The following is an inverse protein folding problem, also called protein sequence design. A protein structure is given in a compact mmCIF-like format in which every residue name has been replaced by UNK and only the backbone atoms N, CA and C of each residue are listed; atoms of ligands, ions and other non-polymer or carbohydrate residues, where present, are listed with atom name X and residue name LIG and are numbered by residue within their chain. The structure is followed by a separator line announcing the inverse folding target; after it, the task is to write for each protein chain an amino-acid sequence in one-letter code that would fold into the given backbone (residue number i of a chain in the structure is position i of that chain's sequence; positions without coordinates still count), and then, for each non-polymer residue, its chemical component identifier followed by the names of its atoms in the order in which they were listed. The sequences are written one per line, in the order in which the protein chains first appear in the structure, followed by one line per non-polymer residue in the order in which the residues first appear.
data_IF_444484998607
#
_entry.id   IF_444484998607
#
_cell.length_a   1.000
_cell.length_b   1.000
_cell.length_c   1.000
_cell.angle_alpha   90.00
_cell.angle_beta   90.00
_cell.angle_gamma   90.00
#
_symmetry.space_group_name_H-M   'P 1'
#
loop_
_entity.id
_entity.type
_entity.pdbx_description
1 polymer ?
#
# COMPACT_ATOMS: atom_id res chain seq x y z
N UNK A 1 36.94 -12.49 0.84
CA UNK A 1 35.55 -12.73 0.70
C UNK A 1 34.77 -11.70 0.86
N UNK A 2 33.66 -11.53 -0.72
CA UNK A 2 32.71 -10.74 -0.18
C UNK A 2 31.10 -11.13 -0.47
N UNK A 3 30.12 -11.18 -0.16
CA UNK A 3 29.11 -12.18 -0.09
C UNK A 3 27.94 -10.87 0.25
N UNK A 4 26.97 -10.96 -0.88
CA UNK A 4 25.59 -10.41 -1.26
C UNK A 4 24.85 -11.32 -1.17
N UNK A 5 23.85 -11.02 -0.64
CA UNK A 5 22.78 -11.39 0.04
C UNK A 5 21.57 -10.28 -0.09
N UNK A 6 20.35 -10.55 -0.09
CA UNK A 6 19.07 -9.58 -0.23
C UNK A 6 18.99 -8.75 1.43
N UNK A 7 19.82 -9.62 2.83
CA UNK A 7 20.02 -8.78 4.07
C UNK A 7 20.90 -7.73 3.64
N UNK A 8 21.88 -7.64 2.81
CA UNK A 8 22.96 -6.92 2.50
C UNK A 8 24.31 -7.62 2.27
N UNK A 9 25.15 -6.56 2.54
CA UNK A 9 26.78 -7.21 1.89
C UNK A 9 27.38 -7.45 3.55
N UNK A 10 28.67 -8.82 3.32
CA UNK A 10 29.03 -9.34 4.24
C UNK A 10 30.88 -9.52 3.46
N UNK A 11 31.72 -9.15 4.41
CA UNK A 11 33.03 -9.24 4.45
C UNK A 11 33.89 -10.15 5.00
N UNK A 12 34.39 -10.88 4.42
CA UNK A 12 35.69 -11.68 5.55
C UNK A 12 37.49 -11.80 4.76
N UNK A 13 37.89 -11.29 5.41
CA UNK A 13 39.24 -10.91 5.29
C UNK A 13 40.02 -12.40 5.39
N UNK A 14 39.74 -13.19 5.65
CA UNK A 14 40.56 -14.27 5.89
C UNK A 14 39.55 -15.58 5.55
N UNK A 15 38.78 -15.32 4.96
CA UNK A 15 37.55 -16.45 5.10
C UNK A 15 36.88 -17.00 6.22
N UNK A 16 37.00 -16.99 7.05
CA UNK A 16 36.70 -16.62 8.39
C UNK A 16 35.26 -16.31 8.61
N UNK A 17 34.88 -15.62 9.92
CA UNK A 17 34.02 -15.11 10.15
C UNK A 17 33.46 -14.41 9.08
N UNK A 18 32.25 -14.10 8.89
CA UNK A 18 32.04 -12.29 7.71
C UNK A 18 31.59 -11.48 8.80
N UNK A 19 31.85 -10.20 8.69
CA UNK A 19 31.43 -9.05 9.33
C UNK A 19 30.12 -8.14 8.62
N UNK A 20 29.11 -7.92 8.98
CA UNK A 20 28.56 -6.60 8.14
C UNK A 20 29.32 -5.90 7.51
N UNK A 21 28.53 -5.14 6.23
CA UNK A 21 29.69 -4.14 5.95
C UNK A 21 28.12 -3.30 5.23
N UNK A 22 27.21 -3.46 5.78
CA UNK A 22 25.53 -2.75 5.36
C UNK A 22 25.42 -1.25 5.79
N UNK A 23 26.27 -0.92 6.78
CA UNK A 23 26.57 0.66 7.44
C UNK A 23 26.32 1.63 5.86
N UNK A 24 25.18 2.25 5.97
CA UNK A 24 24.95 3.07 4.90
C UNK A 24 24.62 2.22 3.68
N UNK A 25 24.02 0.88 3.50
CA UNK A 25 23.99 0.43 2.54
C UNK A 25 22.40 -0.16 2.83
N UNK A 26 21.38 0.79 1.96
CA UNK A 26 19.76 0.21 2.19
C UNK A 26 19.61 -0.76 1.04
N UNK A 27 19.24 -1.88 2.29
CA UNK A 27 18.69 -3.18 1.07
C UNK A 27 17.40 -3.63 1.19
N UNK A 28 16.43 -2.44 2.22
CA UNK A 28 15.70 -2.75 2.27
C UNK A 28 14.63 -2.42 0.76
N UNK A 29 13.92 -3.75 -0.03
CA UNK A 29 13.32 -3.30 -0.87
C UNK A 29 11.19 -3.54 -0.61
N UNK A 30 10.86 -2.08 -0.78
CA UNK A 30 9.38 -2.22 -0.60
C UNK A 30 8.78 -2.21 -1.80
N UNK A 31 7.73 -3.16 -1.58
CA UNK A 31 6.66 -3.53 -2.73
C UNK A 31 5.78 -1.95 -2.59
N UNK A 32 5.16 -2.33 -1.45
CA UNK A 32 4.34 -0.97 -1.34
C UNK A 32 4.72 -0.31 -0.06
N UNK A 33 4.05 1.03 0.02
CA UNK A 33 4.17 1.92 1.28
C UNK A 33 2.54 2.27 1.79
N UNK A 34 2.65 2.77 2.83
CA UNK A 34 1.22 3.71 3.30
C UNK A 34 1.65 4.53 4.03
N UNK A 35 1.55 5.69 3.96
CA UNK A 35 1.73 7.00 5.09
C UNK A 35 0.19 7.24 5.86
N UNK A 36 0.46 6.77 7.31
CA UNK A 36 -0.72 7.36 8.32
C UNK A 36 -1.50 8.89 8.42
N UNK A 37 -2.43 8.71 8.07
CA UNK A 37 -3.09 10.11 8.95
C UNK A 37 -2.64 10.87 9.29
N UNK A 38 -3.21 12.21 9.56
CA UNK A 38 -2.34 13.36 10.23
C UNK A 38 -3.12 12.84 11.55
N UNK A 39 -2.75 12.84 12.73
CA UNK A 39 -3.12 12.96 14.13
C UNK A 39 -3.34 11.41 14.38
N UNK A 40 -3.45 10.34 13.76
CA UNK A 40 -3.47 9.46 13.72
C UNK A 40 -2.83 8.77 15.27
N UNK A 41 -1.61 9.08 15.60
CA UNK A 41 -0.85 8.87 16.43
C UNK A 41 -0.71 10.01 17.82
N UNK A 42 -1.29 10.88 17.46
CA UNK A 42 -1.14 12.34 18.44
C UNK A 42 -1.01 12.45 19.61
N UNK A 43 -2.13 11.23 20.40
CA UNK A 43 -1.98 10.87 21.83
C UNK A 43 -1.15 10.53 21.86
N UNK A 44 -0.36 9.61 21.57
CA UNK A 44 0.66 8.74 21.39
C UNK A 44 0.11 7.67 21.35
N UNK A 45 0.12 6.34 20.78
CA UNK A 45 -0.11 4.45 21.02
C UNK A 45 1.35 4.11 21.07
N UNK A 46 1.28 3.22 22.40
CA UNK A 46 1.98 1.97 22.29
C UNK A 46 1.57 0.91 21.61
N UNK A 47 2.37 0.34 20.77
CA UNK A 47 2.15 -1.01 19.91
C UNK A 47 2.54 -1.86 20.41
N UNK A 48 2.59 -3.27 21.29
CA UNK A 48 3.45 -3.81 21.72
C UNK A 48 3.22 -5.08 20.98
N UNK A 49 4.69 -5.83 20.67
CA UNK A 49 5.27 -6.86 19.94
C UNK A 49 5.78 -7.62 21.34
N UNK A 50 5.69 -8.97 21.10
CA UNK A 50 5.87 -10.24 21.79
C UNK A 50 7.22 -10.52 21.30
N UNK A 51 8.40 -10.80 21.93
CA UNK A 51 10.07 -11.14 21.68
C UNK A 51 9.52 -12.46 22.37
N UNK A 52 10.10 -13.49 22.00
CA UNK A 52 10.30 -14.57 22.36
C UNK A 52 11.73 -15.03 22.69
N UNK A 53 12.66 -14.81 23.70
CA UNK A 53 13.66 -15.13 23.65
C UNK A 53 14.31 -16.38 23.97
N UNK A 54 13.53 -17.35 23.71
CA UNK A 54 14.24 -18.90 23.65
C UNK A 54 13.76 -19.37 22.08
N UNK A 55 12.81 -18.83 21.45
CA UNK A 55 12.84 -18.90 19.64
C UNK A 55 14.07 -18.17 19.42
N UNK A 56 14.58 -16.36 19.83
CA UNK A 56 15.03 -15.79 19.26
C UNK A 56 14.70 -15.34 18.08
N UNK A 57 13.60 -15.09 17.90
CA UNK A 57 12.49 -14.71 17.19
C UNK A 57 10.86 -13.59 17.78
N UNK A 58 10.30 -13.19 16.96
CA UNK A 58 9.25 -11.96 17.00
C UNK A 58 8.50 -12.78 16.66
N UNK A 59 7.45 -13.19 17.70
CA UNK A 59 6.34 -14.38 17.28
C UNK A 59 5.23 -13.57 17.59
N UNK A 60 4.70 -12.54 16.57
CA UNK A 60 3.16 -11.97 16.90
C UNK A 60 2.37 -12.97 17.28
N UNK A 61 2.22 -14.42 16.92
CA UNK A 61 1.47 -15.48 17.57
C UNK A 61 1.20 -15.89 18.49
N UNK A 62 2.46 -15.76 18.67
CA UNK A 62 3.18 -16.25 20.37
C UNK A 62 1.81 -16.44 21.40
N UNK A 63 1.24 -17.59 20.94
CA UNK A 63 0.08 -18.15 22.14
C UNK A 63 0.48 -18.32 23.54
N UNK A 64 1.36 -17.91 24.40
CA UNK A 64 1.66 -18.08 25.86
C UNK A 64 1.81 -19.53 26.20
N UNK A 65 2.93 -19.94 25.83
CA UNK A 65 3.82 -20.74 26.57
C UNK A 65 4.22 -19.73 27.90
N UNK A 66 4.59 -20.38 28.90
CA UNK A 66 4.82 -19.24 29.99
C UNK A 66 6.44 -19.09 30.28
N UNK A 67 6.71 -18.47 29.03
CA UNK A 67 7.89 -17.83 29.07
C UNK A 67 7.97 -16.44 28.93
N UNK A 68 8.88 -15.57 29.80
CA UNK A 68 9.03 -14.08 30.03
C UNK A 68 9.07 -13.38 28.76
N UNK A 69 8.16 -12.81 28.02
CA UNK A 69 7.75 -12.40 26.83
C UNK A 69 8.91 -10.67 27.36
N UNK A 70 9.49 -10.42 26.09
CA UNK A 70 10.21 -8.73 26.87
C UNK A 70 9.16 -8.68 25.44
N UNK A 71 8.68 -7.23 25.79
CA UNK A 71 7.62 -6.37 24.99
C UNK A 71 8.37 -5.08 24.29
N UNK A 72 8.39 -5.06 23.33
CA UNK A 72 9.00 -3.45 22.70
C UNK A 72 7.76 -2.95 22.27
N UNK A 73 7.91 -1.66 23.33
CA UNK A 73 6.64 -0.35 22.94
C UNK A 73 7.15 0.37 22.37
N UNK A 74 6.43 0.94 21.21
CA UNK A 74 6.24 2.03 20.16
C UNK A 74 5.52 2.47 20.21
N UNK A 75 6.15 4.02 21.09
CA UNK A 75 5.62 5.02 21.39
C UNK A 75 5.68 6.44 20.58
N UNK A 76 4.95 6.73 19.51
CA UNK A 76 4.91 8.15 19.00
C UNK A 76 5.21 9.28 19.82
N UNK A 77 5.58 10.23 19.62
CA UNK A 77 6.04 11.08 20.41
C UNK A 77 5.35 12.47 19.96
N UNK A 78 4.69 12.88 21.16
CA UNK A 78 3.48 13.53 20.83
C UNK A 78 4.08 15.28 19.69
N UNK A 79 3.71 15.27 18.94
CA UNK A 79 4.25 16.20 17.88
C UNK A 79 5.01 15.73 16.48
N UNK A 80 5.33 14.51 16.58
CA UNK A 80 5.80 14.13 15.68
C UNK A 80 4.42 12.81 14.78
N UNK A 81 4.25 13.09 13.83
CA UNK A 81 3.33 11.89 13.48
C UNK A 81 3.48 11.83 11.70
N UNK A 82 4.39 11.61 11.71
CA UNK A 82 5.18 10.84 10.49
C UNK A 82 5.48 9.66 10.62
N UNK A 83 4.14 8.82 10.35
CA UNK A 83 4.05 6.91 11.02
C UNK A 83 4.16 6.80 9.36
N UNK A 84 4.77 5.46 8.99
CA UNK A 84 4.78 5.02 7.17
C UNK A 84 4.96 3.40 8.01
N UNK A 85 4.34 2.52 7.07
CA UNK A 85 4.57 1.15 6.72
C UNK A 85 4.53 0.98 5.74
N UNK A 86 5.10 -0.54 5.22
CA UNK A 86 5.85 -0.87 4.00
C UNK A 86 5.82 -2.16 4.03
N UNK A 87 5.34 -2.93 3.08
CA UNK A 87 5.89 -4.58 2.78
C UNK A 87 6.70 -5.02 1.86
N UNK A 88 7.33 -5.63 2.37
CA UNK A 88 9.24 -5.83 1.45
C UNK A 88 9.24 -7.77 1.24
N UNK A 89 10.23 -7.26 0.28
CA UNK A 89 10.48 -8.96 0.19
C UNK A 89 10.99 -9.79 1.26
N UNK A 90 10.87 -10.75 1.67
CA UNK A 90 11.94 -11.79 2.63
C UNK A 90 11.43 -11.04 4.05
N UNK A 91 11.03 -9.43 4.42
CA UNK A 91 11.42 -8.84 5.47
C UNK A 91 9.78 -8.53 5.87
N UNK A 92 8.98 -9.20 5.63
CA UNK A 92 7.52 -8.89 6.04
C UNK A 92 7.15 -7.41 5.92
N UNK A 93 5.87 -7.14 6.70
CA UNK A 93 5.59 -5.78 6.82
C UNK A 93 6.07 -4.99 7.84
N UNK A 94 6.76 -3.66 7.85
CA UNK A 94 7.23 -2.99 9.21
C UNK A 94 6.34 -1.76 9.12
N UNK A 95 6.54 -1.10 10.09
CA UNK A 95 5.82 0.30 10.66
C UNK A 95 7.08 0.77 11.21
N UNK A 96 7.19 2.27 10.90
CA UNK A 96 8.19 3.10 10.77
C UNK A 96 7.99 4.42 11.82
N UNK A 97 7.79 4.98 12.65
CA UNK A 97 7.96 6.28 13.11
C UNK A 97 9.21 7.09 12.78
N UNK A 98 8.93 8.11 12.31
CA UNK A 98 10.55 9.20 12.88
C UNK A 98 10.68 9.55 13.80
N UNK A 99 11.92 9.65 14.52
CA UNK A 99 12.51 9.99 15.63
C UNK A 99 13.16 11.20 15.33
N UNK A 100 13.08 12.06 16.78
CA UNK A 100 14.28 12.94 16.76
C UNK A 100 15.59 12.80 16.17
N UNK A 101 15.66 11.76 16.29
CA UNK A 101 17.39 11.52 15.72
C UNK A 101 17.34 11.02 14.40
N UNK A 102 16.45 11.11 13.31
CA UNK A 102 16.28 10.83 11.98
C UNK A 102 16.74 9.04 11.99
N UNK A 103 16.95 8.50 13.01
CA UNK A 103 16.68 7.09 12.22
C UNK A 103 15.79 6.31 12.76
N UNK A 104 14.63 6.06 12.11
CA UNK A 104 13.50 5.00 12.95
C UNK A 104 13.81 3.32 12.71
N UNK A 105 14.01 3.06 14.23
CA UNK A 105 13.67 1.61 14.01
C UNK A 105 12.60 1.21 13.14
N UNK A 106 12.32 0.85 12.70
CA UNK A 106 11.38 -0.36 11.81
C UNK A 106 11.11 -1.52 12.75
N UNK A 107 9.56 -1.70 12.70
CA UNK A 107 9.55 -2.95 13.60
C UNK A 107 8.86 -3.58 12.57
N UNK A 108 8.96 -4.88 13.07
CA UNK A 108 8.39 -5.79 11.78
C UNK A 108 7.28 -6.54 12.60
N UNK A 109 6.06 -6.64 12.06
CA UNK A 109 4.77 -7.25 12.36
C UNK A 109 3.99 -8.30 11.58
N UNK A 110 4.19 -8.26 10.55
CA UNK A 110 4.49 -9.44 9.21
C UNK A 110 5.85 -10.47 9.08
N UNK A 111 5.62 -11.69 8.67
CA UNK A 111 6.87 -12.55 8.83
C UNK A 111 6.90 -12.61 7.13
N UNK A 112 7.66 -13.15 6.57
CA UNK A 112 8.05 -13.69 4.96
C UNK A 112 8.00 -12.54 4.26
N UNK A 113 7.03 -13.01 3.34
CA UNK A 113 7.19 -11.65 2.04
C UNK A 113 6.03 -10.72 2.61
N UNK A 114 5.79 -9.39 2.77
CA UNK A 114 5.08 -8.38 3.15
C UNK A 114 4.41 -8.40 0.72
N UNK A 115 3.57 -7.56 1.04
CA UNK A 115 2.48 -6.76 0.03
C UNK A 115 2.08 -5.99 0.45
N UNK A 116 0.85 -5.54 0.48
CA UNK A 116 0.07 -4.37 0.61
C UNK A 116 0.13 -4.47 2.14
N UNK A 117 0.07 -2.43 1.81
CA UNK A 117 -0.15 -2.10 3.80
C UNK A 117 -0.90 -0.80 3.21
N UNK A 118 -1.89 -0.68 4.44
CA UNK A 118 -3.03 0.13 3.93
C UNK A 118 -3.61 0.89 5.18
N UNK A 119 -2.95 2.71 5.97
CA UNK A 119 -3.84 2.93 6.97
C UNK A 119 -5.10 3.14 6.76
N UNK A 120 -6.51 2.70 7.81
CA UNK A 120 -7.68 3.57 8.10
C UNK A 120 -7.46 5.22 8.16
N UNK A 121 -7.67 5.66 7.04
CA UNK A 121 -7.83 7.49 6.84
C UNK A 121 -9.26 7.60 7.82
N UNK A 122 -10.10 6.81 8.74
CA UNK A 122 -11.20 7.12 9.89
C UNK A 122 -10.10 7.15 11.24
N UNK A 123 -10.60 8.67 11.65
CA UNK A 123 -9.76 9.08 12.91
C UNK A 123 -10.52 8.41 14.13
N UNK A 124 -11.75 7.65 13.63
CA UNK A 124 -12.62 7.42 15.24
C UNK A 124 -12.43 5.91 15.10
N UNK A 125 -11.46 5.25 13.69
CA UNK A 125 -11.59 3.83 13.77
C UNK A 125 -10.26 3.22 12.96
N UNK A 126 -8.94 3.53 14.14
CA UNK A 126 -7.42 3.60 14.00
C UNK A 126 -7.26 1.95 13.01
N UNK A 127 -6.62 1.72 12.82
CA UNK A 127 -5.72 0.49 12.38
C UNK A 127 -5.20 0.58 10.74
N UNK A 128 -4.12 -0.39 11.26
CA UNK A 128 -3.22 -0.90 9.40
C UNK A 128 -3.63 -1.98 9.33
N UNK A 129 -3.62 -2.09 7.99
CA UNK A 129 -4.29 -3.63 7.36
C UNK A 129 -2.86 -3.57 6.49
N UNK A 130 -2.59 -5.13 6.55
CA UNK A 130 -1.72 -5.91 5.55
C UNK A 130 -1.84 -7.14 5.28
N UNK A 131 -1.41 -7.52 4.19
CA UNK A 131 -1.53 -8.88 3.73
C UNK A 131 -0.15 -9.69 3.44
N UNK A 132 0.10 -10.85 3.55
CA UNK A 132 1.62 -11.57 2.75
C UNK A 132 1.37 -11.71 1.31
N UNK A 133 1.68 -12.27 0.36
CA UNK A 133 2.06 -12.38 -0.79
C UNK A 133 0.26 -13.56 -1.34
N UNK A 134 0.24 -13.36 -2.18
CA UNK A 134 -1.25 -13.80 -2.74
C UNK A 134 -2.37 -13.22 -2.58
N UNK A 135 -2.44 -12.70 -1.94
CA UNK A 135 -3.43 -11.85 -0.77
C UNK A 135 -3.98 -13.30 0.11
N UNK A 136 -2.53 -13.84 0.54
CA UNK A 136 -2.80 -15.06 1.92
C UNK A 136 -2.59 -14.03 2.81
N UNK A 137 -3.49 -14.84 4.47
CA UNK A 137 -2.95 -13.89 5.62
C UNK A 137 -3.46 -12.19 5.71
N UNK A 138 -4.49 -11.95 4.64
CA UNK A 138 -4.63 -10.36 5.26
C UNK A 138 -5.37 -10.23 6.47
N UNK A 139 -4.56 -9.53 7.22
CA UNK A 139 -4.47 -9.08 8.94
C UNK A 139 -4.76 -7.65 8.98
N UNK A 140 -5.36 -7.29 10.33
CA UNK A 140 -5.42 -5.54 10.29
C UNK A 140 -4.60 -5.88 12.01
N UNK A 141 -3.78 -4.72 12.15
CA UNK A 141 -3.55 -4.37 13.24
C UNK A 141 -4.41 -3.16 13.96
N UNK A 142 -4.97 -3.47 15.33
CA UNK A 142 -6.12 -2.59 16.16
C UNK A 142 -5.45 -1.36 16.21
N UNK A 143 -5.52 0.03 16.19
CA UNK A 143 -4.26 1.18 16.45
C UNK A 143 -5.03 1.91 17.28
N UNK A 144 -6.52 1.86 17.69
CA UNK A 144 -7.59 2.73 18.47
C UNK A 144 -7.05 3.25 20.16
N UNK A 145 -6.96 3.89 20.68
CA UNK A 145 -6.48 4.28 21.72
C UNK A 145 -7.17 3.61 22.88
N UNK A 146 -6.62 2.71 24.29
CA UNK A 146 -7.07 2.94 25.24
C UNK A 146 -7.60 1.37 25.31
N UNK A 147 -7.22 0.30 24.26
CA UNK A 147 -7.14 -1.19 24.10
C UNK A 147 -6.14 -1.46 24.76
N UNK A 148 -6.35 -1.89 26.06
CA UNK A 148 -5.21 -2.10 26.78
C UNK A 148 -5.35 -4.07 26.54
N UNK A 149 -4.35 -4.48 25.96
CA UNK A 149 -3.39 -5.34 26.29
C UNK A 149 -3.75 -6.37 25.44
N UNK A 150 -2.57 -7.37 25.47
CA UNK A 150 -2.56 -8.79 25.50
C UNK A 150 -2.98 -9.32 23.83
N UNK A 151 -1.88 -9.46 23.12
CA UNK A 151 -2.24 -9.77 21.65
C UNK A 151 -2.82 -8.62 20.84
N UNK A 152 -2.82 -7.72 21.08
CA UNK A 152 -2.95 -6.47 20.94
C UNK A 152 -3.68 -6.13 19.45
N UNK A 153 -5.11 -6.89 19.45
CA UNK A 153 -5.68 -6.13 18.23
C UNK A 153 -4.98 -6.84 17.12
N UNK A 154 -4.37 -7.63 16.79
CA UNK A 154 -3.80 -8.02 15.66
C UNK A 154 -4.84 -9.84 15.17
N UNK A 155 -5.73 -9.10 14.07
CA UNK A 155 -7.00 -10.06 13.33
C UNK A 155 -6.55 -10.81 11.98
N UNK A 156 -6.50 -11.66 11.92
CA UNK A 156 -6.40 -12.15 10.48
C UNK A 156 -7.96 -12.47 9.92
N UNK A 157 -8.39 -11.80 8.95
CA UNK A 157 -9.52 -11.71 8.04
C UNK A 157 -9.77 -12.60 6.80
N UNK A 158 -8.46 -13.34 6.39
CA UNK A 158 -9.29 -13.85 4.99
C UNK A 158 -8.28 -15.53 5.91
N UNK A 159 -8.50 -16.34 5.46
CA UNK A 159 -8.40 -17.75 5.27
C UNK A 159 -6.99 -18.37 4.83
N UNK A 160 -6.15 -19.38 5.22
CA UNK A 160 -5.20 -19.80 4.36
C UNK A 160 -5.56 -20.39 3.45
N UNK A 161 -6.36 -20.79 2.53
CA UNK A 161 -7.14 -21.58 2.11
C UNK A 161 -7.18 -20.85 0.73
N UNK A 162 -7.44 -19.52 0.28
CA UNK A 162 -7.10 -18.42 -0.35
C UNK A 162 -5.95 -18.10 -0.96
N UNK A 163 -5.20 -19.24 -1.57
CA UNK A 163 -4.21 -18.70 -2.55
C UNK A 163 -4.37 -17.59 -3.49
N UNK A 164 -4.92 -16.64 -3.63
CA UNK A 164 -5.77 -15.78 -5.05
C UNK A 164 -4.89 -14.63 -5.36
N UNK A 165 -4.82 -14.62 -6.74
CA UNK A 165 -4.38 -13.10 -7.09
C UNK A 165 -2.55 -12.89 -7.33
N UNK A 166 -2.11 -12.21 -7.23
CA UNK A 166 -0.18 -11.80 -7.65
C UNK A 166 0.21 -12.19 -6.37
N UNK A 167 1.58 -12.85 -7.03
CA UNK A 167 2.58 -12.48 -5.85
C UNK A 167 3.03 -10.84 -4.48
N UNK A 168 3.24 -10.30 -5.34
CA UNK A 168 2.71 -8.93 -4.82
C UNK A 168 1.04 -8.17 -4.99
N UNK A 169 0.15 -8.90 -4.67
CA UNK A 169 -0.56 -9.05 -4.51
C UNK A 169 -1.85 -7.35 -3.94
N UNK A 170 -2.45 -6.71 -5.57
CA UNK A 170 -2.83 -5.51 -4.85
C UNK A 170 -4.42 -5.45 -3.79
N UNK A 171 -4.26 -4.26 -3.30
CA UNK A 171 -5.80 -4.02 -2.20
C UNK A 171 -5.96 -2.66 -2.14
N UNK A 172 -7.18 -2.16 -1.75
CA UNK A 172 -7.41 -0.94 -1.29
C UNK A 172 -8.57 -1.37 -0.38
N UNK A 173 -8.39 -0.15 0.44
CA UNK A 173 -9.10 -0.47 1.69
C UNK A 173 -9.96 1.38 1.40
N UNK A 174 -10.93 0.59 1.94
CA UNK A 174 -12.20 1.90 1.94
C UNK A 174 -12.64 1.80 3.30
N UNK A 175 -12.22 3.12 3.89
CA UNK A 175 -11.65 3.57 5.39
C UNK A 175 -13.56 3.93 5.75
N UNK A 176 -13.98 4.52 5.06
CA UNK A 176 -15.56 4.62 5.72
C UNK A 176 -16.83 3.49 5.53
N UNK A 177 -16.56 2.90 5.19
CA UNK A 177 -17.24 1.32 5.26
C UNK A 177 -16.54 0.17 5.82
N UNK A 178 -15.15 0.68 6.05
CA UNK A 178 -14.44 -0.74 6.45
C UNK A 178 -14.64 -2.10 5.86
N UNK A 179 -14.21 -1.94 4.29
CA UNK A 179 -14.22 -2.95 3.54
C UNK A 179 -12.15 -2.60 2.65
N UNK A 180 -12.38 -4.01 3.10
CA UNK A 180 -10.91 -4.53 2.13
C UNK A 180 -10.95 -4.89 0.85
N UNK A 181 -10.60 -4.60 -0.66
CA UNK A 181 -10.89 -5.12 -1.83
C UNK A 181 -9.34 -5.29 -2.11
N UNK A 182 -9.61 -6.73 -2.35
CA UNK A 182 -8.09 -7.38 -2.70
C UNK A 182 -7.95 -7.90 -4.46
N UNK A 183 -7.66 -8.36 -5.01
CA UNK A 183 -7.16 -9.00 -6.36
C UNK A 183 -7.24 -10.32 -5.94
N UNK A 184 -8.25 -11.52 -6.85
CA UNK A 184 -8.41 -12.49 -6.66
C UNK A 184 -8.01 -13.37 -7.55
N UNK A 185 -7.51 -12.87 -8.55
CA UNK A 185 -6.77 -13.49 -9.70
C UNK A 185 -8.16 -13.64 -10.81
N UNK A 186 -7.81 -14.45 -12.24
CA UNK A 186 -8.97 -14.47 -12.72
C UNK A 186 -9.91 -13.60 -13.26
N UNK A 187 -9.91 -12.05 -13.43
CA UNK A 187 -11.05 -10.73 -13.07
C UNK A 187 -12.24 -11.01 -12.30
N UNK A 188 -11.18 -11.42 -11.05
CA UNK A 188 -12.10 -11.25 -9.66
C UNK A 188 -11.39 -10.26 -8.73
N UNK A 189 -12.26 -9.65 -8.06
CA UNK A 189 -11.95 -8.85 -6.67
C UNK A 189 -12.92 -9.71 -5.55
N UNK A 190 -11.89 -9.87 -4.10
CA UNK A 190 -12.66 -10.44 -3.13
C UNK A 190 -12.54 -9.22 -2.28
N UNK A 191 -13.94 -8.94 -1.91
CA UNK A 191 -14.34 -8.08 -0.25
C UNK A 191 -14.49 -8.61 0.68
N UNK A 192 -13.88 -8.17 1.37
CA UNK A 192 -13.97 -8.45 3.32
C UNK A 192 -14.44 -7.35 3.98
N UNK A 193 -15.09 -7.89 4.59
CA UNK A 193 -16.29 -6.75 5.64
C UNK A 193 -16.50 -7.03 7.07
N UNK A 194 -17.28 -6.26 7.48
CA UNK A 194 -17.69 -7.03 9.01
C UNK A 194 -16.65 -7.27 10.02
N UNK A 195 -15.15 -6.98 9.64
CA UNK A 195 -13.90 -7.12 10.87
C UNK A 195 -13.87 -5.83 11.05
N UNK A 196 -14.24 -5.26 11.79
CA UNK A 196 -13.74 -3.82 12.04
C UNK A 196 -14.59 -3.27 13.45
N UNK A 197 -15.05 -4.64 13.36
CA UNK A 197 -15.78 -4.55 15.25
C UNK A 197 -14.62 -5.29 16.03
N UNK A 198 -14.13 -4.22 16.34
CA UNK A 198 -12.55 -5.08 17.77
C UNK A 198 -12.93 -5.33 19.25
N UNK A 199 -14.54 -5.04 18.98
CA UNK A 199 -15.26 -5.20 20.33
C UNK A 199 -15.31 -6.74 20.63
N UNK A 200 -15.51 -7.27 19.45
CA UNK A 200 -15.27 -8.65 19.57
C UNK A 200 -14.64 -9.85 18.35
N UNK A 201 -13.56 -10.43 19.31
CA UNK A 201 -13.14 -11.23 18.31
C UNK A 201 -13.02 -12.52 17.62
N UNK A 202 -14.19 -12.56 18.06
CA UNK A 202 -15.19 -13.49 17.56
C UNK A 202 -16.15 -13.19 15.97
N UNK A 203 -16.12 -11.79 15.81
CA UNK A 203 -16.52 -10.86 14.74
C UNK A 203 -16.80 -11.91 13.44
N UNK A 204 -17.59 -12.06 13.12
CA UNK A 204 -18.20 -12.66 11.72
C UNK A 204 -16.98 -12.21 10.38
N UNK A 205 -15.99 -12.41 9.76
CA UNK A 205 -15.64 -12.17 8.72
C UNK A 205 -16.00 -12.55 7.81
N UNK A 206 -16.72 -11.57 7.00
CA UNK A 206 -17.47 -12.00 5.45
C UNK A 206 -16.94 -11.21 4.95
N UNK A 207 -17.23 -12.34 3.52
CA UNK A 207 -16.47 -12.39 1.90
C UNK A 207 -17.71 -11.69 1.20
N UNK A 208 -16.83 -11.46 -0.12
CA UNK A 208 -17.61 -11.71 -1.27
C UNK A 208 -17.09 -11.30 -2.38
N UNK A 209 -17.08 -11.82 -3.68
CA UNK A 209 -16.35 -11.62 -5.22
C UNK A 209 -17.19 -11.09 -5.97
N UNK A 210 -16.20 -9.56 -6.77
CA UNK A 210 -16.52 -8.68 -7.71
C UNK A 210 -16.36 -9.55 -8.37
N UNK A 211 -16.85 -10.34 -9.90
CA UNK A 211 -16.13 -10.99 -11.13
C UNK A 211 -16.92 -10.54 -12.03
N UNK A 212 -16.19 -10.93 -13.26
CA UNK A 212 -16.37 -10.54 -14.58
C UNK A 212 -15.45 -9.35 -15.28
N UNK A 213 -14.48 -9.12 -14.32
CA UNK A 213 -13.53 -7.86 -14.99
C UNK A 213 -12.86 -8.31 -16.45
N UNK A 214 -13.26 -9.31 -16.73
CA UNK A 214 -12.33 -9.72 -17.70
C UNK A 214 -10.74 -10.28 -18.22
N UNK A 215 -10.28 -9.31 -16.99
CA UNK A 215 -8.50 -9.68 -17.34
C UNK A 215 -8.46 -9.44 -15.35
N UNK A 216 -7.04 -9.83 -14.87
CA UNK A 216 -6.31 -9.41 -13.83
C UNK A 216 -6.52 -7.98 -13.48
N UNK A 217 -6.57 -7.89 -12.31
CA UNK A 217 -6.77 -6.71 -11.16
C UNK A 217 -5.23 -6.21 -10.71
N UNK A 218 -4.72 -5.20 -11.55
CA UNK A 218 -3.08 -4.90 -11.65
C UNK A 218 -3.53 -3.31 -11.07
N UNK A 219 -4.28 -2.98 -10.88
CA UNK A 219 -4.42 -1.12 -9.95
C UNK A 219 -6.11 -1.57 -9.31
N UNK A 220 -6.24 -1.08 -8.12
CA UNK A 220 -7.23 -0.90 -7.20
C UNK A 220 -6.96 0.44 -6.52
N UNK A 221 -8.30 1.20 -6.47
CA UNK A 221 -8.33 2.31 -6.10
C UNK A 221 -9.82 2.62 -5.76
N UNK A 222 -10.23 3.13 -3.94
CA UNK A 222 -11.71 3.34 -3.89
C UNK A 222 -11.99 4.99 -3.46
N UNK A 223 -12.75 5.53 -4.45
CA UNK A 223 -12.96 7.07 -4.40
C UNK A 223 -13.97 7.21 -2.92
N UNK A 224 -13.06 7.59 -2.33
CA UNK A 224 -13.31 7.48 -0.40
C UNK A 224 -14.17 9.11 -0.39
N UNK A 225 -14.63 9.57 -1.49
CA UNK A 225 -15.62 11.01 -1.85
C UNK A 225 -16.85 10.30 -0.87
N UNK A 226 -17.69 8.93 -0.53
CA UNK A 226 -18.87 9.53 -0.33
C UNK A 226 -18.58 8.43 0.91
N UNK A 227 -19.52 8.28 2.11
CA UNK A 227 -19.59 7.99 3.42
C UNK A 227 -20.94 6.81 3.38
N UNK A 228 -21.50 6.06 2.07
CA UNK A 228 -22.65 5.72 2.16
C UNK A 228 -22.94 4.41 1.15
N UNK A 229 -21.93 4.68 0.54
CA UNK A 229 -21.62 3.94 -1.14
C UNK A 229 -20.19 3.82 -1.06
N UNK A 230 -19.90 2.60 -1.41
CA UNK A 230 -18.34 2.42 -2.36
C UNK A 230 -18.23 2.72 -3.38
N UNK A 231 -17.60 3.24 -4.19
CA UNK A 231 -17.05 3.14 -5.57
C UNK A 231 -15.53 2.59 -5.69
N UNK A 232 -15.92 1.28 -6.49
CA UNK A 232 -14.20 0.63 -6.12
C UNK A 232 -14.04 0.59 -7.97
N UNK A 233 -12.42 1.63 -8.22
CA UNK A 233 -12.49 1.23 -9.44
C UNK A 233 -11.08 0.17 -9.74
N UNK A 234 -10.92 -0.25 -11.24
CA UNK A 234 -10.43 -1.51 -10.77
C UNK A 234 -9.92 -1.50 -12.65
N UNK A 235 -8.50 -1.42 -12.50
CA UNK A 235 -7.36 -1.40 -13.71
C UNK A 235 -6.82 -3.17 -13.61
N UNK A 236 -6.81 -2.97 -14.96
CA UNK A 236 -6.83 -4.76 -15.24
C UNK A 236 -5.06 -4.61 -16.02
N UNK A 237 -4.82 -5.29 -16.64
CA UNK A 237 -3.65 -6.21 -17.01
C UNK A 237 -3.39 -6.04 -18.71
N UNK A 238 -4.95 -5.60 -19.36
CA UNK A 238 -4.92 -5.46 -20.81
C UNK A 238 -5.62 -3.98 -21.08
N UNK A 239 -5.23 -3.15 -19.65
CA UNK A 239 -6.18 -1.93 -19.72
C UNK A 239 -7.46 -1.64 -19.77
N UNK A 240 -8.38 -2.35 -19.51
CA UNK A 240 -9.65 -1.91 -18.76
C UNK A 240 -9.08 -1.33 -17.63
N UNK A 241 -10.12 0.08 -17.64
CA UNK A 241 -10.29 0.44 -16.09
C UNK A 241 -11.79 0.39 -16.09
N UNK A 242 -12.30 -0.21 -14.74
CA UNK A 242 -13.53 -0.85 -14.56
C UNK A 242 -13.93 0.93 -13.35
N UNK A 243 -15.31 1.13 -13.48
CA UNK A 243 -15.42 1.80 -12.25
C UNK A 243 -17.06 0.45 -11.66
N UNK A 244 -16.86 -0.03 -10.47
CA UNK A 244 -17.81 -0.68 -9.73
C UNK A 244 -18.58 0.22 -8.51
N UNK A 245 -19.72 0.85 -9.04
CA UNK A 245 -20.51 1.37 -8.27
C UNK A 245 -21.34 0.34 -7.47
N UNK A 246 -21.31 0.90 -5.77
CA UNK A 246 -22.40 0.05 -4.74
C UNK A 246 -21.36 -1.09 -4.98
N UNK A 247 -20.05 -0.76 -4.55
CA UNK A 247 -19.20 -2.20 -4.58
C UNK A 247 -19.32 -2.78 -3.33
N UNK A 248 -20.28 -2.29 -2.07
CA UNK A 248 -20.37 -2.79 -0.92
C UNK A 248 -21.36 -3.81 -1.16
N UNK A 249 -22.26 -3.83 -2.15
CA UNK A 249 -23.52 -4.35 -2.06
C UNK A 249 -23.80 -5.22 -3.11
N UNK A 250 -23.98 -6.47 -2.95
CA UNK A 250 -23.69 -7.48 -4.29
C UNK A 250 -25.15 -7.51 -5.51
N UNK A 251 -26.43 -7.06 -4.29
CA UNK A 251 -27.46 -6.30 -4.91
C UNK A 251 -27.88 -5.77 -6.26
N UNK A 252 -27.16 -4.63 -6.14
CA UNK A 252 -27.05 -3.91 -6.88
C UNK A 252 -26.10 -2.93 -6.79
N UNK A 253 -24.99 -3.79 -7.30
CA UNK A 253 -23.79 -3.24 -8.04
C UNK A 253 -23.87 -3.38 -9.41
N UNK A 254 -23.36 -1.95 -9.52
CA UNK A 254 -22.80 -1.92 -10.99
C UNK A 254 -21.71 -1.99 -11.62
N UNK A 255 -21.07 -1.95 -12.94
CA UNK A 255 -19.96 -2.20 -13.46
C UNK A 255 -20.25 -1.40 -15.14
N UNK A 256 -18.83 -0.77 -15.13
CA UNK A 256 -19.23 0.50 -16.40
C UNK A 256 -17.72 0.07 -16.32
N UNK A 257 -16.93 -0.40 -18.05
CA UNK A 257 -16.16 0.28 -18.68
C UNK A 257 -15.93 1.87 -19.10
N UNK A 258 -15.03 2.33 -18.10
CA UNK A 258 -14.65 3.57 -18.59
C UNK A 258 -13.41 3.78 -18.94
N UNK A 259 -12.30 2.69 -19.54
CA UNK A 259 -11.16 2.95 -20.07
C UNK A 259 -11.52 3.80 -21.64
N UNK A 260 -10.28 4.67 -21.71
CA UNK A 260 -9.96 5.40 -22.74
C UNK A 260 -9.60 4.58 -24.04
N UNK A 261 -9.81 5.38 -24.75
CA UNK A 261 -9.26 4.65 -26.63
C UNK A 261 -8.06 4.07 -26.52
N UNK A 262 -7.83 4.88 -26.33
CA UNK A 262 -5.73 4.64 -25.87
C UNK A 262 -5.17 3.71 -25.14
N UNK A 263 -5.83 3.44 -24.37
CA UNK A 263 -5.59 3.04 -23.36
C UNK A 263 -4.98 1.29 -23.50
N UNK A 264 -3.30 1.05 -23.23
CA UNK A 264 -2.63 -0.30 -23.91
C UNK A 264 -1.56 -0.41 -23.22
N UNK A 265 -2.21 -1.33 -22.63
CA UNK A 265 -1.32 -2.20 -21.37
C UNK A 265 -1.63 -2.56 -20.29
N UNK A 266 -0.76 -2.93 -19.35
CA UNK A 266 -1.28 -2.96 -17.97
C UNK A 266 -1.72 -1.77 -17.53
N UNK A 267 -2.50 -1.61 -16.32
CA UNK A 267 -2.86 -0.25 -15.13
C UNK A 267 -2.17 -0.79 -14.39
N UNK A 268 -1.56 0.16 -14.23
CA UNK A 268 -0.55 0.29 -12.93
C UNK A 268 -1.07 0.84 -11.85
N UNK A 269 -1.26 2.38 -11.78
CA UNK A 269 -2.15 2.83 -11.12
C UNK A 269 -3.26 3.69 -11.72
N UNK A 270 -4.26 3.78 -10.19
CA UNK A 270 -5.23 4.94 -10.22
C UNK A 270 -5.46 5.43 -9.19
N UNK A 271 -4.98 7.05 -9.33
CA UNK A 271 -5.82 7.86 -8.58
C UNK A 271 -6.28 8.99 -8.52
N UNK A 272 -6.90 9.77 -7.34
CA UNK A 272 -7.87 10.79 -7.59
C UNK A 272 -7.39 12.44 -6.98
N UNK A 273 -7.72 13.46 -7.93
CA UNK A 273 -7.56 14.44 -7.62
C UNK A 273 -8.47 15.13 -6.17
N UNK A 274 -9.40 16.26 -6.63
CA UNK A 274 -9.73 16.89 -5.70
C UNK A 274 -11.11 16.19 -5.44
N UNK A 275 -11.93 15.64 -6.46
CA UNK A 275 -12.92 14.36 -6.79
C UNK A 275 -13.14 13.63 -7.29
N UNK A 276 -14.11 12.54 -7.50
CA UNK A 276 -14.42 11.26 -7.74
C UNK A 276 -14.71 11.89 -9.63
N UNK A 277 -14.39 12.99 -10.23
CA UNK A 277 -14.41 13.40 -11.53
C UNK A 277 -12.92 13.15 -12.07
N UNK A 278 -12.28 13.28 -11.34
CA UNK A 278 -10.76 13.73 -11.65
C UNK A 278 -9.64 12.54 -11.20
N UNK A 279 -9.63 11.99 -12.30
CA UNK A 279 -9.00 10.41 -12.50
C UNK A 279 -7.50 10.77 -13.24
N UNK A 280 -6.36 9.68 -12.26
CA UNK A 280 -5.32 9.58 -13.05
C UNK A 280 -5.18 7.97 -13.12
N UNK A 281 -4.58 7.75 -14.38
CA UNK A 281 -3.92 6.43 -14.47
C UNK A 281 -2.88 6.20 -15.13
N UNK A 282 -2.04 5.65 -15.21
CA UNK A 282 -0.45 5.13 -15.37
C UNK A 282 -0.44 3.73 -15.87
N UNK A 283 0.35 3.46 -16.79
CA UNK A 283 1.06 2.24 -17.36
C UNK A 283 2.12 1.82 -17.63
N UNK A 284 2.28 0.75 -16.94
CA UNK A 284 3.87 -0.01 -16.67
C UNK A 284 4.58 -0.88 -17.59
N UNK A 285 3.93 -0.35 -18.86
CA UNK A 285 4.39 -1.00 -19.78
C UNK A 285 5.82 -0.21 -20.82
N UNK A 286 6.62 -0.62 -21.63
CA UNK A 286 7.11 0.57 -22.81
C UNK A 286 6.48 0.41 -23.95
N UNK A 287 6.61 1.27 -24.94
CA UNK A 287 5.99 1.54 -25.76
C UNK A 287 4.55 2.13 -26.34
N UNK A 288 3.94 2.69 -24.91
CA UNK A 288 2.94 3.19 -25.01
C UNK A 288 2.65 4.61 -24.01
N UNK A 289 1.55 5.07 -24.04
CA UNK A 289 1.50 6.32 -23.27
C UNK A 289 1.40 5.66 -21.87
N UNK A 290 1.81 6.64 -21.13
CA UNK A 290 2.35 6.13 -19.73
C UNK A 290 1.31 6.66 -18.65
N UNK A 291 0.67 8.20 -18.86
CA UNK A 291 -0.14 8.42 -18.16
C UNK A 291 -1.05 9.32 -19.14
N UNK A 292 -2.48 9.13 -18.00
CA UNK A 292 -4.08 9.77 -18.49
C UNK A 292 -4.04 10.14 -17.40
N UNK A 293 -5.23 11.22 -17.69
CA UNK A 293 -5.96 12.20 -16.86
C UNK A 293 -7.52 12.42 -17.73
N UNK A 294 -8.09 12.52 -16.75
CA UNK A 294 -9.89 12.52 -16.45
C UNK A 294 -10.25 13.99 -15.62
N UNK A 295 -11.07 14.93 -16.09
CA UNK A 295 -11.70 15.41 -14.99
C UNK A 295 -13.26 15.17 -14.94
N UNK A 296 -13.84 14.47 -15.93
CA UNK A 296 -15.43 14.42 -16.09
C UNK A 296 -15.76 12.82 -15.69
N UNK A 297 -14.84 12.05 -14.95
CA UNK A 297 -15.28 10.35 -14.74
C UNK A 297 -15.29 9.69 -15.70
N UNK A 298 -13.70 9.90 -16.60
CA UNK A 298 -13.55 8.84 -17.70
C UNK A 298 -14.50 8.91 -18.86
N UNK A 299 -15.75 10.09 -18.97
CA UNK A 299 -15.74 10.54 -20.09
C UNK A 299 -15.11 10.21 -21.13
N UNK A 300 -14.14 11.52 -21.14
CA UNK A 300 -13.09 11.71 -22.27
C UNK A 300 -11.42 11.87 -21.21
N UNK A 301 -10.55 11.19 -22.06
CA UNK A 301 -9.08 11.03 -21.65
C UNK A 301 -8.36 11.97 -22.20
N UNK A 302 -7.54 12.44 -21.32
CA UNK A 302 -5.92 12.99 -21.96
C UNK A 302 -4.83 12.26 -21.46
N UNK A 303 -4.08 12.43 -22.92
CA UNK A 303 -2.39 11.68 -22.41
C UNK A 303 -1.83 13.03 -21.56
N UNK A 304 -1.48 12.78 -20.78
CA UNK A 304 -0.16 13.52 -19.92
C UNK A 304 1.20 13.42 -20.11
N UNK A 305 1.74 12.46 -21.44
CA UNK A 305 3.02 12.27 -21.42
C UNK A 305 3.71 13.04 -21.52
N UNK A 306 3.60 14.24 -22.18
CA UNK A 306 4.51 15.43 -22.59
C UNK A 306 5.88 15.27 -22.70
N UNK A 307 7.04 15.55 -22.57
CA UNK A 307 8.29 15.25 -22.78
C UNK A 307 8.75 13.67 -22.12
N UNK A 308 7.72 13.15 -21.00
CA UNK A 308 8.58 11.85 -20.54
C UNK A 308 8.89 10.76 -21.13
N UNK A 309 10.09 10.39 -21.38
CA UNK A 309 10.84 9.41 -21.38
C UNK A 309 9.68 8.25 -22.01
N UNK A 310 9.70 7.27 -22.93
CA UNK A 310 9.41 5.90 -23.33
C UNK A 310 9.96 4.87 -21.78
N UNK A 311 9.31 5.26 -20.59
CA UNK A 311 9.54 4.52 -19.52
C UNK A 311 8.09 4.19 -18.73
N UNK A 312 8.13 2.58 -18.33
CA UNK A 312 7.39 2.40 -17.25
C UNK A 312 6.92 3.38 -15.83
N UNK A 313 5.84 3.62 -16.03
CA UNK A 313 5.13 4.63 -14.73
C UNK A 313 4.36 3.61 -14.00
N UNK A 314 4.47 4.04 -12.74
CA UNK A 314 4.53 2.52 -11.36
C UNK A 314 3.14 3.34 -10.68
N UNK A 315 3.29 4.25 -10.49
CA UNK A 315 2.19 5.59 -9.52
C UNK A 315 2.69 6.64 -9.66
N UNK A 316 1.03 7.62 -9.40
CA UNK A 316 1.37 8.94 -9.38
C UNK A 316 0.43 9.70 -8.52
N UNK A 317 0.61 10.45 -7.70
CA UNK A 317 0.72 11.96 -6.75
C UNK A 317 0.36 12.55 -7.49
N UNK A 318 -0.77 14.00 -7.13
CA UNK A 318 -0.73 15.10 -7.13
C UNK A 318 -0.76 15.98 -5.69
N UNK A 319 0.07 16.55 -5.95
CA UNK A 319 -0.07 17.64 -4.87
C UNK A 319 -1.48 18.58 -4.04
N UNK A 320 -1.79 18.17 -3.00
CA UNK A 320 -3.19 18.28 -2.52
C UNK A 320 -3.08 20.09 -2.39
N UNK A 321 -2.05 20.75 -2.41
CA UNK A 321 -1.61 22.27 -2.49
C UNK A 321 -1.52 22.91 -3.46
N UNK A 322 -1.28 22.34 -5.12
CA UNK A 322 -1.28 22.87 -6.33
C UNK A 322 -1.47 21.65 -7.09
N UNK A 323 -2.60 22.10 -7.93
CA UNK A 323 -3.13 21.01 -8.96
C UNK A 323 -1.93 20.57 -9.99
N UNK A 324 -1.33 21.47 -10.42
CA UNK A 324 -0.19 21.78 -11.23
C UNK A 324 0.58 20.52 -11.08
N UNK A 325 1.18 20.77 -9.69
CA UNK A 325 2.38 19.76 -9.14
C UNK A 325 1.81 18.42 -8.95
N UNK A 326 2.60 17.41 -9.96
CA UNK A 326 1.94 15.95 -10.05
C UNK A 326 3.83 15.67 -9.95
N UNK A 327 3.71 14.49 -9.21
CA UNK A 327 5.16 13.23 -9.56
C UNK A 327 4.69 12.28 -10.15
N UNK A 328 5.60 11.15 -10.51
CA UNK A 328 5.34 9.91 -10.88
C UNK A 328 6.30 9.20 -10.25
N UNK A 329 6.39 7.74 -10.09
CA UNK A 329 7.28 7.07 -10.06
C UNK A 329 7.15 6.16 -10.78
N UNK A 330 8.92 5.87 -11.53
CA UNK A 330 8.95 5.17 -12.95
C UNK A 330 9.90 4.41 -12.50
N UNK A 331 10.67 3.18 -13.89
CA UNK A 331 11.78 2.28 -13.66
C UNK A 331 12.91 3.01 -13.46
N UNK A 332 12.77 4.25 -13.96
CA UNK A 332 14.16 5.43 -13.51
C UNK A 332 13.88 6.27 -12.91
N UNK A 333 13.75 5.97 -11.18
CA UNK A 333 13.55 6.81 -10.41
C UNK A 333 12.03 7.95 -10.48
N UNK A 334 12.28 9.36 -9.46
CA UNK A 334 10.75 10.03 -9.41
C UNK A 334 10.80 11.14 -10.68
N UNK A 335 9.83 11.16 -10.96
CA UNK A 335 9.73 12.51 -12.11
C UNK A 335 8.76 13.68 -11.53
N UNK A 336 9.16 14.68 -11.56
CA UNK A 336 7.45 15.58 -11.42
C UNK A 336 7.76 16.68 -12.64
N UNK A 337 6.30 17.19 -12.37
CA UNK A 337 6.09 18.72 -13.20
C UNK A 337 4.99 19.68 -12.17
N UNK A 338 5.15 20.88 -12.79
CA UNK A 338 4.70 21.77 -12.11
C UNK A 338 3.60 22.44 -12.93
N UNK A 339 3.55 22.00 -13.88
CA UNK A 339 2.29 22.54 -15.27
C UNK A 339 1.59 21.32 -15.70
N UNK A 340 0.66 21.06 -14.88
CA UNK A 340 0.33 19.17 -14.80
C UNK A 340 -1.01 19.56 -16.03
N UNK A 341 -1.57 20.89 -15.68
CA UNK A 341 -2.55 21.64 -16.77
C UNK A 341 -2.39 21.94 -17.83
N UNK A 342 -1.36 22.13 -18.00
CA UNK A 342 -0.71 22.06 -19.64
C UNK A 342 -1.31 20.57 -20.90
N UNK A 343 -1.77 20.92 -21.78
CA UNK A 343 -2.05 20.11 -22.63
C UNK A 343 -0.46 18.70 -22.94
N UNK A 344 0.38 19.56 -22.81
CA UNK A 344 1.52 18.48 -23.11
C UNK A 344 2.78 19.23 -21.96
N UNK A 345 2.17 18.64 -20.42
CA UNK A 345 3.21 18.84 -19.64
C UNK A 345 5.01 18.60 -19.62
N UNK A 346 5.63 19.88 -18.86
CA UNK A 346 6.62 19.36 -18.98
C UNK A 346 7.51 18.39 -17.57
N UNK A 347 7.85 16.97 -17.64
CA UNK A 347 8.14 16.35 -16.88
C UNK A 347 10.05 16.49 -16.63
N UNK A 348 10.68 16.77 -15.54
CA UNK A 348 11.77 16.64 -14.82
C UNK A 348 12.07 15.95 -14.06
N UNK A 349 13.12 15.30 -14.08
CA UNK A 349 13.60 14.00 -13.24
C UNK A 349 13.98 15.11 -12.16
N UNK A 350 13.69 13.98 -10.53
CA UNK A 350 13.70 14.31 -9.36
C UNK A 350 14.75 13.67 -8.30
N UNK A 351 15.57 13.10 -9.14
CA UNK A 351 16.62 11.78 -7.89
C UNK A 351 17.58 12.69 -6.98
N UNK A 352 17.29 14.10 -7.22
CA UNK A 352 18.22 14.48 -5.89
C UNK A 352 18.40 13.49 -4.53
N UNK A 353 19.94 12.79 -4.92
CA UNK A 353 19.94 12.34 -3.29
C UNK A 353 19.77 10.63 -3.77
N UNK A 354 18.59 10.94 -4.40
CA UNK A 354 18.28 9.00 -4.59
C UNK A 354 18.94 8.84 -5.70
N UNK A 355 18.85 7.53 -6.02
CA UNK A 355 19.96 6.48 -7.51
C UNK A 355 18.87 6.51 -8.57
N UNK A 356 19.20 6.30 -9.57
CA UNK A 356 18.18 5.64 -10.90
C UNK A 356 17.43 4.41 -10.41
N UNK A 357 16.92 3.94 -9.47
CA UNK A 357 15.84 2.79 -9.32
C UNK A 357 14.82 2.98 -9.70
N UNK A 358 13.49 1.98 -9.40
CA UNK A 358 12.82 1.26 -9.88
C UNK A 358 11.89 2.35 -8.22
N UNK A 359 10.98 3.01 -8.66
CA UNK A 359 9.97 3.54 -7.66
C UNK A 359 8.70 2.79 -7.64
N UNK A 360 8.62 1.22 -7.03
CA UNK A 360 7.27 0.44 -7.07
C UNK A 360 6.12 1.05 -6.50
N UNK A 361 6.16 1.84 -5.38
CA UNK A 361 5.16 2.80 -5.17
C UNK A 361 5.75 4.01 -4.68
N UNK A 362 4.12 4.88 -4.19
CA UNK A 362 4.47 5.71 -3.16
C UNK A 362 3.06 6.14 -2.71
N UNK A 363 3.17 6.87 -1.43
CA UNK A 363 1.47 7.22 -0.70
C UNK A 363 2.40 8.67 -0.07
N UNK A 364 1.06 9.44 -0.08
CA UNK A 364 1.27 10.88 0.43
C UNK A 364 -0.06 10.73 1.11
N UNK A 365 0.38 11.71 2.45
CA UNK A 365 -0.76 11.90 3.41
C UNK A 365 -1.34 13.33 2.85
N UNK A 366 -2.73 13.03 3.03
CA UNK A 366 -3.66 13.87 2.31
C UNK A 366 -4.29 15.06 3.35
N UNK A 367 -3.86 15.96 4.06
CA UNK A 367 -3.72 17.08 5.07
C UNK A 367 -5.25 16.98 5.57
#
# INVERSE_FOLDING_TARGET
MLVGSDGGVAFSASGGSLETRSKNFHTAQYYTVAVAPFNMFKNGKTVVYGYDPEQGSWDPDASGGAGSFVYKMFTTIEGHNDVFSGGMQDNGTSIQADNDDGFSLANDFGSGDGAATMFSQNNNNRYVVYNYVYNNSVRVLNLNPGQSNDRAGRYRISNNEDDEGDFINRATLDSNLGIIYANAGNGNVRAYYNWDDFSNANSVKDNYVISGLGATATALNVAQFQNQTSTLYVGTENGYLWKVSNAENTSNQTKEIISGNDFIGSVSDIEFGKDENEIFVTFYNYGVKSIFYTSDGGQNWASKEGNLPDIPVYNILQSPLDSDEVIVGTELGVWFTNNFSSENPTWAQANAGMKDLRVTDMDMRKG
#
